data_IF_754464592714
#
_entry.id   IF_754464592714
#
_cell.length_a   1.000
_cell.length_b   1.000
_cell.length_c   1.000
_cell.angle_alpha   90.00
_cell.angle_beta   90.00
_cell.angle_gamma   90.00
#
_symmetry.space_group_name_H-M   'P 1'
#
loop_
_entity.id
_entity.type
_entity.pdbx_description
1 polymer ?
#
# COMPACT_ATOMS: atom_id res chain seq x y z
N UNK A 1 5.21 -2.88 6.71
CA UNK A 1 3.89 -2.30 6.15
C UNK A 1 2.96 -2.78 7.62
N UNK A 2 3.10 -3.93 7.43
CA UNK A 2 2.06 -4.96 8.36
C UNK A 2 2.10 -4.24 10.20
N UNK A 3 3.48 -4.33 10.34
CA UNK A 3 4.00 -3.93 11.50
C UNK A 3 3.47 -2.76 11.76
N UNK A 4 3.69 -1.51 11.05
CA UNK A 4 3.16 -0.36 11.27
C UNK A 4 2.14 -0.05 11.39
N UNK A 5 0.86 -0.65 10.72
CA UNK A 5 -0.57 -0.95 10.53
C UNK A 5 -0.88 -1.38 11.82
N UNK A 6 -0.19 -2.45 12.83
CA UNK A 6 -0.23 -3.23 13.81
C UNK A 6 -0.42 -1.84 14.92
N UNK A 7 0.85 -1.15 14.60
CA UNK A 7 1.31 -0.25 15.82
C UNK A 7 0.29 0.94 15.99
N UNK A 8 -0.40 1.40 14.65
CA UNK A 8 -1.24 2.40 14.76
C UNK A 8 -2.69 2.02 14.91
N UNK A 9 -3.12 0.58 15.30
CA UNK A 9 -4.43 -0.18 15.33
C UNK A 9 -4.89 -0.13 14.33
N UNK A 10 -4.38 0.18 13.33
CA UNK A 10 -5.39 0.12 11.60
C UNK A 10 -5.38 -0.90 11.38
N UNK A 11 -4.83 -2.29 11.97
CA UNK A 11 -4.95 -4.12 11.21
C UNK A 11 -6.22 -4.69 11.81
N UNK A 12 -7.06 -5.02 11.38
CA UNK A 12 -8.15 -6.25 11.86
C UNK A 12 -9.62 -5.94 11.12
N UNK A 13 -10.62 -6.50 11.82
CA UNK A 13 -12.05 -6.70 11.43
C UNK A 13 -12.15 -5.01 11.42
N UNK A 14 -13.07 -4.58 9.92
CA UNK A 14 -13.77 -3.31 10.21
C UNK A 14 -12.55 -2.28 9.79
N UNK A 15 -11.47 -2.38 9.49
CA UNK A 15 -10.16 -1.44 9.19
C UNK A 15 -9.20 -2.09 8.07
N UNK A 16 -7.88 -1.94 8.33
CA UNK A 16 -7.37 -2.28 7.07
C UNK A 16 -6.78 -3.61 7.25
N UNK A 17 -6.90 -4.27 6.32
CA UNK A 17 -6.56 -5.82 6.05
C UNK A 17 -5.43 -6.25 5.25
N UNK A 18 -4.48 -6.55 5.31
CA UNK A 18 -2.81 -7.09 4.49
C UNK A 18 -2.93 -8.28 4.52
N UNK A 19 -2.79 -8.58 3.32
CA UNK A 19 -2.38 -10.13 3.05
C UNK A 19 -1.15 -9.76 2.05
N UNK A 20 -0.47 -10.48 2.21
CA UNK A 20 0.94 -11.17 1.11
C UNK A 20 0.46 -12.10 0.44
N UNK A 21 0.81 -11.53 -1.20
CA UNK A 21 0.60 -12.24 -2.00
C UNK A 21 1.59 -12.70 -3.02
N UNK A 22 1.77 -13.83 -3.99
CA UNK A 22 2.44 -13.91 -5.04
C UNK A 22 2.28 -13.11 -5.90
N UNK A 23 3.09 -13.18 -7.37
CA UNK A 23 2.92 -12.83 -8.81
C UNK A 23 1.33 -12.10 -8.83
N UNK A 24 1.47 -11.00 -9.44
CA UNK A 24 -0.12 -9.93 -9.69
C UNK A 24 0.36 -10.05 -11.45
N UNK A 25 1.22 -10.09 -11.78
CA UNK A 25 1.30 -9.86 -13.48
C UNK A 25 2.38 -8.94 -13.52
N UNK A 26 2.80 -7.89 -12.39
CA UNK A 26 3.43 -7.03 -12.92
C UNK A 26 4.87 -6.99 -12.32
N UNK A 27 5.23 -8.15 -13.03
CA UNK A 27 6.28 -8.34 -13.02
C UNK A 27 7.53 -7.39 -12.82
N UNK A 28 7.72 -6.34 -14.03
CA UNK A 28 8.68 -5.91 -14.61
C UNK A 28 8.66 -4.01 -13.44
N UNK A 29 7.34 -4.00 -12.14
CA UNK A 29 7.30 -3.00 -11.87
C UNK A 29 7.25 -3.15 -10.02
N UNK A 30 7.71 -4.69 -9.77
CA UNK A 30 7.85 -5.20 -8.47
C UNK A 30 9.09 -4.16 -8.28
N UNK A 31 8.97 -4.01 -6.50
CA UNK A 31 7.81 -4.60 -5.72
C UNK A 31 6.45 -4.04 -5.74
N UNK A 32 5.29 -4.42 -5.67
CA UNK A 32 4.03 -3.62 -5.84
C UNK A 32 3.22 -3.76 -4.82
N UNK A 33 2.17 -2.73 -4.32
CA UNK A 33 0.97 -3.33 -3.66
C UNK A 33 -0.21 -2.84 -4.21
N UNK A 34 -1.15 -3.36 -4.43
CA UNK A 34 -2.47 -2.97 -4.41
C UNK A 34 -3.87 -2.62 -3.53
N UNK A 35 -4.12 -1.34 -3.38
CA UNK A 35 -5.08 -0.54 -2.26
C UNK A 35 -6.17 -0.67 -2.51
N UNK A 36 -7.25 -1.91 -2.22
CA UNK A 36 -9.15 -1.62 -2.41
C UNK A 36 -9.29 -0.88 -1.79
N UNK A 37 -10.94 -0.63 -1.70
CA UNK A 37 -11.44 -0.94 -3.13
C UNK A 37 -10.85 -0.29 -4.45
N UNK A 38 -10.31 1.35 -4.54
CA UNK A 38 -9.67 1.99 -5.63
C UNK A 38 -8.94 1.24 -6.65
N UNK A 39 -8.30 -0.37 -6.36
CA UNK A 39 -7.50 -0.69 -7.37
C UNK A 39 -6.34 0.20 -7.82
N UNK A 40 -5.82 0.78 -6.75
CA UNK A 40 -4.56 1.80 -7.34
C UNK A 40 -3.44 1.05 -6.57
N UNK A 41 -2.37 0.83 -7.68
CA UNK A 41 -1.10 0.07 -7.53
C UNK A 41 -0.16 1.06 -7.38
N UNK A 42 0.75 0.78 -6.39
CA UNK A 42 2.22 1.32 -6.12
C UNK A 42 3.10 0.38 -6.30
N UNK A 43 4.80 0.89 -6.75
CA UNK A 43 5.93 0.97 -6.48
C UNK A 43 6.46 1.66 -5.45
N UNK A 44 7.07 0.95 -4.15
CA UNK A 44 8.20 1.28 -3.28
C UNK A 44 9.88 0.72 -3.29
N UNK A 45 10.48 1.78 -3.04
CA UNK A 45 12.30 1.56 -2.86
C UNK A 45 12.83 1.10 -1.25
N UNK A 46 11.74 2.19 -0.62
CA UNK A 46 12.33 2.26 1.08
C UNK A 46 11.41 2.23 1.73
N UNK A 47 11.37 1.60 3.33
CA UNK A 47 10.27 2.24 4.32
C UNK A 47 9.60 3.07 4.47
N UNK A 48 10.39 4.40 4.21
CA UNK A 48 9.84 5.53 4.17
C UNK A 48 8.73 6.07 3.01
N UNK A 49 8.78 5.24 2.41
CA UNK A 49 7.88 5.38 0.74
C UNK A 49 6.34 4.31 1.42
N UNK A 50 6.79 3.31 2.21
CA UNK A 50 5.81 2.19 2.73
C UNK A 50 4.84 3.59 3.45
N UNK A 51 5.15 4.37 4.89
CA UNK A 51 5.11 5.20 5.61
C UNK A 51 4.32 6.14 5.11
N UNK A 52 4.87 6.76 3.74
CA UNK A 52 3.81 8.07 2.86
C UNK A 52 2.95 7.00 2.68
N UNK A 53 2.88 6.27 1.77
CA UNK A 53 1.46 5.33 1.33
C UNK A 53 0.18 4.80 2.77
N UNK A 54 0.56 4.56 3.55
CA UNK A 54 0.09 4.73 4.86
C UNK A 54 -0.58 5.92 5.31
N UNK A 55 0.22 7.33 5.68
CA UNK A 55 -0.21 8.33 6.52
C UNK A 55 -1.18 9.13 5.49
N UNK A 56 -0.64 9.09 3.70
CA UNK A 56 -1.23 9.76 3.01
C UNK A 56 -2.20 9.42 1.83
N UNK A 57 -2.25 8.22 2.12
CA UNK A 57 -3.73 7.44 1.17
C UNK A 57 -4.21 6.46 1.77
N UNK A 58 -4.20 5.50 2.62
CA UNK A 58 -4.61 5.12 3.64
C UNK A 58 -5.14 6.06 5.24
N UNK A 59 -5.07 6.52 5.61
CA UNK A 59 -5.47 7.30 6.65
C UNK A 59 -6.07 8.53 6.15
N UNK A 60 -5.15 9.56 5.40
CA UNK A 60 -5.84 10.82 4.77
C UNK A 60 -6.59 10.84 3.35
N UNK A 61 -6.65 9.47 3.18
CA UNK A 61 -7.23 9.15 1.91
C UNK A 61 -6.57 9.72 0.16
N UNK A 62 -5.97 10.52 0.50
CA UNK A 62 -4.55 11.03 -0.73
C UNK A 62 -3.59 10.42 -1.10
N UNK A 63 -3.98 9.99 -2.77
CA UNK A 63 -3.01 9.27 -3.36
C UNK A 63 -1.47 9.52 -3.57
N UNK A 64 -0.55 8.98 -3.15
CA UNK A 64 0.52 9.21 -3.35
C UNK A 64 1.19 9.13 -4.65
N UNK A 65 1.18 10.24 -6.01
CA UNK A 65 1.20 10.30 -7.17
C UNK A 65 2.74 9.81 -7.38
N UNK A 66 3.46 10.46 -6.77
CA UNK A 66 4.84 9.89 -7.06
C UNK A 66 5.28 8.09 -7.10
N UNK A 67 4.95 7.59 -6.27
CA UNK A 67 4.62 5.80 -6.65
C UNK A 67 3.59 4.86 -6.88
N UNK A 68 2.54 5.56 -8.27
CA UNK A 68 1.89 5.13 -8.50
C UNK A 68 2.41 4.10 -9.73
N UNK A 69 2.01 3.08 -9.91
CA UNK A 69 2.35 2.47 -11.21
C UNK A 69 1.09 3.01 -12.32
N UNK A 70 1.47 3.77 -13.46
CA UNK A 70 0.28 3.70 -13.92
C UNK A 70 -0.47 2.71 -14.27
N UNK A 71 -1.64 2.90 -15.39
CA UNK A 71 -2.53 1.13 -16.21
C UNK A 71 -2.30 1.86 -17.16
#
# INVERSE_FOLDING_TARGET
>A
MKSKLLELELHGPGKIRMSKTACLGRCGEGPCIVIYPEGVWYTYATLADIDEIINSHLIAGEPVERLLIPN
#
